data_IF_732170197514
#
_entry.id   IF_732170197514
#
_cell.length_a   1.000
_cell.length_b   1.000
_cell.length_c   1.000
_cell.angle_alpha   90.00
_cell.angle_beta   90.00
_cell.angle_gamma   90.00
#
_symmetry.space_group_name_H-M   'P 1'
#
loop_
_entity.id
_entity.type
_entity.pdbx_description
1 polymer ?
#
# COMPACT_ATOMS: atom_id res chain seq x y z
N UNK A 1 -3.98 7.11 16.41
CA UNK A 1 -4.35 5.98 16.44
C UNK A 1 -4.51 4.82 17.14
N UNK A 2 -5.10 4.17 17.28
CA UNK A 2 -6.20 2.96 18.64
C UNK A 2 -4.81 2.03 17.76
N UNK A 3 -4.44 0.98 19.13
CA UNK A 3 -3.86 -0.32 18.93
C UNK A 3 -4.54 -1.26 18.79
N UNK A 4 -5.56 -0.61 19.60
CA UNK A 4 -6.81 -2.32 19.17
C UNK A 4 -7.90 -2.00 18.04
N UNK A 5 -7.77 -1.28 17.50
CA UNK A 5 -8.13 -1.10 15.92
C UNK A 5 -8.01 -2.63 15.17
N UNK A 6 -9.43 -2.85 14.74
CA UNK A 6 -8.80 -3.96 13.89
C UNK A 6 -9.55 -3.29 12.21
N UNK A 7 -8.95 -3.91 11.23
CA UNK A 7 -9.49 -3.31 9.90
C UNK A 7 -8.98 -4.98 9.38
N UNK A 8 -10.37 -4.89 8.06
CA UNK A 8 -9.89 -6.31 7.08
C UNK A 8 -9.63 -5.63 5.73
N UNK A 9 -9.68 -6.81 5.01
CA UNK A 9 -9.14 -6.11 3.63
C UNK A 9 -9.10 -7.67 2.69
N UNK A 10 -8.72 -7.47 1.38
CA UNK A 10 -8.90 -8.42 0.76
C UNK A 10 -9.11 -7.99 -0.97
N UNK A 11 -9.00 -9.29 -1.64
CA UNK A 11 -9.01 -8.98 -3.12
C UNK A 11 -10.40 -9.23 -3.83
N UNK A 12 -10.60 -8.90 -5.45
CA UNK A 12 -11.88 -8.54 -6.14
C UNK A 12 -12.52 -9.85 -5.72
N UNK A 13 -11.47 -11.28 -5.77
CA UNK A 13 -12.69 -11.83 -5.80
C UNK A 13 -13.03 -13.09 -4.68
N UNK A 14 -12.40 -12.80 -3.64
CA UNK A 14 -12.23 -13.24 -2.02
C UNK A 14 -11.18 -14.06 -1.55
N UNK A 15 -10.12 -14.46 -2.62
CA UNK A 15 -9.31 -15.79 -2.39
C UNK A 15 -8.41 -15.34 -1.73
N UNK A 16 -8.03 -13.74 -1.46
CA UNK A 16 -7.32 -13.62 -0.29
C UNK A 16 -7.96 -12.12 0.87
N UNK A 17 -8.01 -12.93 2.01
CA UNK A 17 -8.73 -12.29 2.99
C UNK A 17 -7.29 -11.68 3.89
N UNK A 18 -7.29 -10.72 4.48
CA UNK A 18 -6.60 -10.55 5.70
C UNK A 18 -7.14 -9.41 6.66
N UNK A 19 -6.32 -9.66 8.07
CA UNK A 19 -7.17 -8.59 9.15
C UNK A 19 -5.62 -7.73 9.82
N UNK A 20 -5.53 -6.81 9.26
CA UNK A 20 -4.69 -5.98 10.23
C UNK A 20 -5.26 -5.41 11.82
N UNK A 21 -4.49 -5.80 12.82
CA UNK A 21 -4.68 -5.26 13.94
C UNK A 21 -3.79 -4.06 14.61
N UNK A 22 -4.39 -3.43 14.82
CA UNK A 22 -3.46 -2.01 14.98
C UNK A 22 -3.64 -0.75 13.96
N UNK A 23 -2.08 0.39 13.89
CA UNK A 23 -2.64 1.60 13.74
C UNK A 23 -1.93 1.54 12.07
N UNK A 24 -3.22 1.81 11.08
CA UNK A 24 -2.37 1.96 9.90
C UNK A 24 -1.94 3.61 9.75
N UNK A 25 -0.83 4.01 8.83
CA UNK A 25 -0.68 4.57 8.03
C UNK A 25 -1.33 5.61 7.29
N UNK A 26 -1.90 6.89 7.31
CA UNK A 26 -2.80 7.52 6.36
C UNK A 26 -1.70 7.07 4.87
N UNK A 27 -2.70 7.40 3.65
CA UNK A 27 -2.33 6.64 1.83
C UNK A 27 -0.97 8.11 1.47
N UNK A 28 0.03 7.07 1.05
CA UNK A 28 0.46 8.19 0.37
C UNK A 28 0.55 7.33 -1.33
N UNK A 29 0.70 8.32 -1.77
CA UNK A 29 0.43 8.07 -3.62
C UNK A 29 2.13 8.13 -3.95
N UNK A 30 2.25 6.56 -4.37
CA UNK A 30 3.97 6.59 -5.23
C UNK A 30 3.46 6.70 -6.69
N UNK A 31 4.14 7.72 -7.13
CA UNK A 31 3.74 7.88 -8.65
C UNK A 31 5.03 7.11 -9.62
N UNK A 32 5.79 6.21 -9.14
CA UNK A 32 6.87 5.93 -9.83
C UNK A 32 6.59 4.79 -11.02
N UNK A 33 7.51 4.91 -11.75
CA UNK A 33 6.97 3.70 -13.15
C UNK A 33 6.98 2.32 -12.99
N UNK A 34 7.08 1.58 -11.60
CA UNK A 34 6.83 0.23 -11.00
C UNK A 34 5.13 0.16 -10.62
N UNK A 35 5.17 1.13 -10.10
CA UNK A 35 3.45 1.99 -9.62
C UNK A 35 2.15 2.08 -11.00
N UNK A 36 3.06 3.05 -12.16
CA UNK A 36 2.17 2.92 -13.21
C UNK A 36 1.87 1.34 -13.57
N UNK A 37 2.76 0.85 -13.66
CA UNK A 37 2.88 -0.36 -14.20
C UNK A 37 1.85 -1.31 -13.75
N UNK A 38 1.52 -1.57 -12.59
CA UNK A 38 0.88 -2.25 -11.42
C UNK A 38 -0.36 -1.56 -10.95
N UNK A 39 -0.57 -0.42 -11.40
CA UNK A 39 -1.67 0.36 -10.69
C UNK A 39 -2.22 0.97 -11.67
N UNK A 40 -1.75 1.11 -12.86
CA UNK A 40 -2.31 1.82 -13.96
C UNK A 40 -2.02 3.43 -13.95
N UNK A 41 -2.06 4.37 -12.77
CA UNK A 41 -1.46 5.67 -13.04
C UNK A 41 -0.58 5.73 -11.28
N UNK A 42 -0.93 5.48 -10.57
CA UNK A 42 -0.31 5.72 -9.37
C UNK A 42 -0.23 4.77 -8.43
N UNK A 43 0.19 4.18 -7.25
CA UNK A 43 -0.03 3.14 -6.37
C UNK A 43 -0.20 3.76 -4.97
N UNK A 44 -1.83 3.67 -4.47
CA UNK A 44 -2.66 4.41 -3.25
C UNK A 44 -1.65 3.74 -2.62
N UNK A 45 -1.65 3.86 -1.27
CA UNK A 45 -0.55 3.21 -0.15
C UNK A 45 -0.72 3.37 1.21
N UNK A 46 -1.57 2.19 1.78
CA UNK A 46 -1.46 2.87 3.35
C UNK A 46 -0.17 1.86 4.03
N UNK A 47 0.10 1.86 5.12
CA UNK A 47 1.28 1.11 5.73
C UNK A 47 0.98 0.34 7.19
N UNK A 48 0.94 -0.56 7.55
CA UNK A 48 0.99 -1.30 8.96
C UNK A 48 2.17 -2.24 9.10
N UNK A 49 2.89 -2.64 10.32
CA UNK A 49 3.47 -3.77 11.06
C UNK A 49 3.45 -4.80 10.34
N UNK A 50 3.97 -5.78 9.88
CA UNK A 50 4.07 -6.77 9.15
C UNK A 50 3.74 -7.47 10.08
N UNK A 51 4.20 -7.08 11.39
CA UNK A 51 3.64 -8.90 12.69
C UNK A 51 1.74 -8.18 12.97
N UNK A 52 1.29 -7.20 12.20
CA UNK A 52 -0.43 -6.97 12.87
C UNK A 52 -0.89 -6.93 11.50
N UNK A 53 -0.17 -7.80 10.58
CA UNK A 53 -0.90 -8.30 9.55
C UNK A 53 -1.24 -10.07 9.91
N UNK A 54 -2.44 -10.37 9.48
CA UNK A 54 -2.84 -12.12 9.54
C UNK A 54 -3.66 -12.04 8.23
N UNK A 55 -3.29 -13.10 7.78
CA UNK A 55 -4.07 -13.82 6.33
C UNK A 55 -5.15 -14.37 6.91
N UNK A 56 -6.24 -14.66 6.59
CA UNK A 56 -7.21 -15.18 7.06
C UNK A 56 -7.85 -16.22 5.61
N UNK A 57 -7.32 -15.72 4.54
CA UNK A 57 -7.29 -16.77 3.42
C UNK A 57 -6.78 -16.05 2.38
N UNK A 58 -5.72 -17.41 1.83
CA UNK A 58 -4.42 -16.83 1.36
C UNK A 58 -4.22 -17.87 -0.39
N UNK A 59 -5.32 -18.24 -0.29
CA UNK A 59 -5.63 -19.63 -1.37
C UNK A 59 -4.69 -18.82 -3.14
N UNK A 60 -5.66 -17.42 -3.07
CA UNK A 60 -5.08 -16.79 -4.10
C UNK A 60 -3.54 -15.91 -3.72
N UNK A 61 -3.08 -15.88 -2.70
CA UNK A 61 -2.13 -14.95 -2.81
C UNK A 61 -1.07 -15.81 -3.45
N UNK A 62 -0.24 -14.77 -4.03
CA UNK A 62 1.39 -14.75 -4.89
C UNK A 62 1.95 -13.59 -4.58
N UNK A 63 3.75 -13.97 -4.98
CA UNK A 63 4.42 -12.87 -4.32
C UNK A 63 5.08 -12.74 -5.95
N UNK A 64 5.88 -11.41 -6.17
CA UNK A 64 6.42 -11.17 -7.22
C UNK A 64 7.58 -10.33 -6.68
N UNK A 65 8.99 -11.07 -6.86
CA UNK A 65 9.92 -9.96 -6.29
C UNK A 65 10.57 -9.16 -7.35
N UNK A 66 10.48 -7.25 -6.93
CA UNK A 66 10.50 -6.80 -7.93
C UNK A 66 11.26 -5.87 -7.82
N UNK A 67 12.33 -6.38 -6.43
CA UNK A 67 13.86 -5.99 -6.72
C UNK A 67 14.55 -6.52 -5.57
N UNK A 68 15.78 -6.19 -5.64
CA UNK A 68 16.38 -7.08 -4.24
C UNK A 68 15.52 -7.00 -2.72
N UNK A 69 15.26 -5.51 -2.92
CA UNK A 69 15.23 -5.24 -1.17
C UNK A 69 13.27 -5.30 -1.46
N UNK A 70 12.46 -5.55 -1.68
CA UNK A 70 11.22 -5.77 -1.71
C UNK A 70 10.71 -6.71 -2.56
N UNK A 71 9.07 -7.65 -2.27
CA UNK A 71 8.28 -7.66 -3.42
C UNK A 71 6.83 -7.63 -3.03
N UNK A 72 5.87 -8.45 -3.89
CA UNK A 72 4.75 -7.46 -4.17
C UNK A 72 3.54 -8.70 -3.71
N UNK A 73 2.45 -8.50 -3.30
CA UNK A 73 1.37 -9.50 -2.96
C UNK A 73 0.51 -8.75 -4.52
N UNK A 74 -0.13 -10.10 -4.64
CA UNK A 74 -1.23 -10.01 -5.50
C UNK A 74 -1.93 -11.24 -5.79
N UNK A 75 -3.66 -11.01 -6.07
CA UNK A 75 -4.53 -12.40 -5.95
C UNK A 75 -3.82 -13.33 -7.41
N UNK A 76 -3.69 -14.05 -7.52
CA UNK A 76 -3.32 -15.18 -8.63
C UNK A 76 -4.68 -15.21 -9.61
N UNK A 77 -5.81 -15.46 -8.30
CA UNK A 77 -7.27 -15.80 -9.17
C UNK A 77 -7.57 -14.65 -9.87
N UNK A 78 -7.75 -13.45 -9.39
CA UNK A 78 -8.23 -11.68 -10.09
C UNK A 78 -7.23 -10.89 -10.18
N UNK A 79 -6.18 -10.76 -9.89
CA UNK A 79 -5.39 -10.22 -10.12
C UNK A 79 -5.13 -8.43 -9.53
N UNK A 80 -5.60 -9.27 -8.57
CA UNK A 80 -5.83 -7.76 -7.08
C UNK A 80 -4.31 -7.52 -6.59
N UNK A 81 -4.13 -6.26 -6.73
CA UNK A 81 -2.66 -6.07 -5.86
C UNK A 81 -3.23 -5.72 -4.77
N UNK A 82 -2.07 -6.45 -3.41
CA UNK A 82 -2.70 -6.34 -2.22
C UNK A 82 -1.27 -5.31 -2.04
N UNK A 83 -0.46 -5.74 -1.72
CA UNK A 83 0.74 -5.72 -0.78
C UNK A 83 2.14 -5.20 -1.35
N UNK A 84 2.78 -4.24 -0.74
CA UNK A 84 4.25 -4.15 -1.17
C UNK A 84 5.17 -4.33 0.33
N UNK A 85 6.13 -4.91 0.11
CA UNK A 85 6.59 -5.79 1.41
C UNK A 85 8.29 -5.43 1.26
N UNK A 86 9.00 -4.91 2.30
CA UNK A 86 10.82 -5.08 2.02
C UNK A 86 10.90 -6.15 2.53
N UNK A 87 11.98 -6.05 2.74
CA UNK A 87 12.39 -7.88 3.23
C UNK A 87 13.18 -7.37 4.48
N UNK A 88 13.80 -6.53 4.85
CA UNK A 88 14.01 -5.84 5.30
C UNK A 88 13.63 -5.12 7.15
N UNK A 89 12.06 -5.21 7.31
CA UNK A 89 11.86 -3.75 7.59
C UNK A 89 10.45 -5.07 7.66
N UNK A 90 10.33 -4.57 9.39
CA UNK A 90 8.70 -4.73 9.66
C UNK A 90 7.86 -3.79 9.75
N UNK A 91 7.69 -4.12 8.25
CA UNK A 91 5.96 -3.17 7.51
C UNK A 91 5.96 -3.75 6.12
N UNK A 92 4.37 -3.43 5.71
CA UNK A 92 4.51 -4.04 4.60
C UNK A 92 3.34 -2.68 4.01
N UNK A 93 3.66 -2.11 2.89
CA UNK A 93 2.55 -1.12 2.04
C UNK A 93 1.50 -2.06 2.34
N UNK A 94 0.29 -1.32 1.88
CA UNK A 94 -1.31 -2.49 2.03
C UNK A 94 -2.11 -1.06 0.60
N UNK A 95 -2.36 -1.61 -0.57
CA UNK A 95 -2.81 -1.30 -1.17
C UNK A 95 -4.25 -0.72 -0.88
N UNK A 96 -4.33 0.71 -0.86
CA UNK A 96 -5.76 1.29 -0.12
C UNK A 96 -6.47 0.65 -0.38
N UNK A 97 -6.81 0.63 -1.85
CA UNK A 97 -8.43 -0.14 -2.61
C UNK A 97 -8.75 -1.64 -1.89
N UNK A 98 -8.05 -2.07 -1.76
CA UNK A 98 -7.74 -3.93 -0.72
C UNK A 98 -8.40 -3.39 0.72
N UNK A 99 -8.64 -2.12 1.27
CA UNK A 99 -9.43 -2.34 2.64
C UNK A 99 -10.64 -1.76 2.51
N UNK A 100 -11.20 -3.05 3.32
CA UNK A 100 -12.74 -2.68 3.79
C UNK A 100 -13.12 -1.09 4.43
N UNK A 101 -14.07 -0.51 3.91
CA UNK A 101 -14.28 0.61 4.42
C UNK A 101 -15.62 1.04 5.06
N UNK A 102 -15.85 1.48 6.09
CA UNK A 102 -14.88 2.93 6.08
C UNK A 102 -13.42 2.97 6.57
N UNK A 103 -12.34 3.67 6.16
CA UNK A 103 -10.97 3.44 6.70
C UNK A 103 -10.93 4.51 7.87
N UNK A 104 -11.20 6.04 7.21
CA UNK A 104 -11.49 7.08 7.81
C UNK A 104 -9.48 7.50 7.35
N UNK A 105 -9.05 6.67 6.63
CA UNK A 105 -8.02 7.16 6.35
C UNK A 105 -7.66 8.59 5.39
N UNK A 106 -6.99 9.08 5.10
CA UNK A 106 -6.87 10.21 4.32
C UNK A 106 -5.55 10.14 3.21
N UNK A 107 -5.22 10.91 2.30
CA UNK A 107 -4.07 11.23 1.48
C UNK A 107 -3.15 11.79 1.99
N UNK A 108 -1.49 11.95 2.23
CA UNK A 108 -0.91 12.76 3.10
C UNK A 108 -0.26 13.01 2.25
N UNK A 109 0.06 12.60 1.33
CA UNK A 109 1.46 12.72 0.38
C UNK A 109 1.54 12.23 -1.19
N UNK A 110 2.28 12.52 -1.63
CA UNK A 110 3.00 12.09 -3.44
C UNK A 110 4.36 12.01 -3.37
N UNK A 111 5.08 10.64 -3.29
CA UNK A 111 6.33 10.15 -3.10
C UNK A 111 6.55 9.62 -5.04
N UNK A 112 7.99 10.09 -5.46
CA UNK A 112 8.50 9.83 -6.90
C UNK A 112 7.49 10.48 -8.33
N UNK A 113 7.22 11.62 -7.80
CA UNK A 113 6.48 12.68 -8.57
C UNK A 113 7.60 12.75 -9.83
N UNK A 114 8.88 12.62 -9.68
CA UNK A 114 9.61 12.99 -10.65
C UNK A 114 9.83 11.84 -11.61
N UNK A 115 9.01 10.72 -11.75
CA UNK A 115 8.89 9.37 -12.75
C UNK A 115 7.14 9.69 -13.09
N UNK A 116 6.78 10.67 -12.64
CA UNK A 116 5.02 10.70 -12.93
C UNK A 116 5.07 10.80 -14.35
N UNK A 117 3.81 10.24 -14.42
CA UNK A 117 3.33 9.61 -16.17
C UNK A 117 2.87 11.81 -16.48
N UNK A 118 3.24 11.77 -18.03
CA UNK A 118 2.30 13.01 -18.95
C UNK A 118 0.76 12.88 -19.16
N UNK A 119 -0.10 12.29 -18.49
CA UNK A 119 -1.32 12.42 -18.84
C UNK A 119 -2.26 12.36 -17.76
N UNK A 120 -1.35 12.99 -16.60
CA UNK A 120 -2.59 13.67 -15.43
C UNK A 120 -1.50 14.56 -14.30
N UNK A 121 -2.05 15.18 -14.04
CA UNK A 121 -1.52 16.61 -12.99
C UNK A 121 -2.06 16.42 -11.37
N UNK A 122 -0.93 16.83 -10.70
CA UNK A 122 -1.54 16.51 -8.97
C UNK A 122 -2.21 17.49 -8.75
N UNK A 123 -3.20 17.66 -8.46
CA UNK A 123 -3.59 19.10 -8.17
C UNK A 123 -4.56 19.87 -6.88
N UNK A 124 -3.81 19.03 -5.62
CA UNK A 124 -4.06 19.18 -4.24
C UNK A 124 -2.62 19.96 -3.81
N UNK A 125 -2.80 20.11 -2.31
CA UNK A 125 -1.63 21.21 -2.30
C UNK A 125 -0.96 19.99 -1.18
N UNK A 126 -1.09 18.63 -1.19
CA UNK A 126 -0.36 17.97 -0.33
C UNK A 126 1.16 17.91 -1.09
N UNK A 127 2.08 17.96 0.50
CA UNK A 127 3.35 17.62 0.09
C UNK A 127 3.75 16.47 -1.28
N UNK A 128 4.94 17.34 -2.19
CA UNK A 128 5.29 16.27 -3.17
C UNK A 128 6.78 15.85 -2.83
N UNK A 129 7.14 15.17 -3.67
CA UNK A 129 8.19 14.42 -3.40
C UNK A 129 8.87 13.73 -4.40
N UNK A 130 10.06 14.31 -4.86
CA UNK A 130 10.97 13.92 -6.15
C UNK A 130 10.92 12.34 -6.39
N UNK A 131 11.76 11.94 -5.36
CA UNK A 131 11.81 10.36 -4.65
C UNK A 131 10.87 10.42 -3.46
N UNK A 132 12.16 9.66 -2.42
CA UNK A 132 10.92 9.04 -1.38
C UNK A 132 10.67 9.81 -0.59
N UNK A 133 10.18 10.10 0.07
CA UNK A 133 9.93 10.94 1.40
C UNK A 133 10.76 11.23 2.57
N UNK A 134 11.80 10.30 2.10
CA UNK A 134 12.70 10.35 3.70
C UNK A 134 12.24 10.29 4.79
N UNK A 135 11.20 9.85 4.81
CA UNK A 135 11.08 9.91 6.52
C UNK A 135 9.62 10.88 6.95
N UNK A 136 9.23 11.55 5.94
CA UNK A 136 9.05 12.73 6.36
C UNK A 136 7.39 12.45 5.98
N UNK A 137 6.41 11.86 5.14
CA UNK A 137 5.55 11.27 5.22
C UNK A 137 5.00 10.04 6.15
N UNK A 138 5.35 9.93 7.10
CA UNK A 138 5.33 9.27 8.38
C UNK A 138 4.30 9.35 9.24
N UNK A 139 3.05 8.87 9.59
CA UNK A 139 2.41 8.97 10.96
C UNK A 139 2.54 7.20 11.30
N UNK A 140 2.34 7.80 13.09
CA UNK A 140 2.60 6.41 13.94
C UNK A 140 2.07 5.40 13.10
N UNK A 141 2.37 4.25 12.67
CA UNK A 141 1.43 3.31 12.29
C UNK A 141 2.33 1.99 12.92
N UNK A 142 3.04 2.28 14.00
CA UNK A 142 4.51 1.17 14.79
C UNK A 142 3.45 0.66 16.14
#
# INVERSE_FOLDING_TARGET
MNIDQTTTGGCLCGAVRYKIKGPLRDIVNCHCSMCQKLHGIYGAHSKARKVNITMTKENGLAWYKTSDVAQRGFCRECGSSLFWQPFDLDATGIIAGSLDGPTDLKTMGHIFVGEKSDFYDITDTLPQFEKSSNGELVNDYK
#
